data_IF_998251152458
#
_entry.id   IF_998251152458
#
_cell.length_a   1.000
_cell.length_b   1.000
_cell.length_c   1.000
_cell.angle_alpha   90.00
_cell.angle_beta   90.00
_cell.angle_gamma   90.00
#
_symmetry.space_group_name_H-M   'P 1'
#
loop_
_entity.id
_entity.type
_entity.pdbx_description
1 polymer ?
#
# COMPACT_ATOMS: atom_id res chain seq x y z
N UNK A 1 -0.57 -28.71 11.25
CA UNK A 1 0.10 -28.15 10.84
C UNK A 1 0.16 -27.13 9.70
N UNK A 2 0.66 -26.17 9.94
CA UNK A 2 0.01 -24.95 9.13
C UNK A 2 0.94 -25.22 7.11
N UNK A 3 -0.20 -25.11 6.13
CA UNK A 3 0.52 -25.27 4.95
C UNK A 3 0.21 -23.85 4.72
N UNK A 4 1.18 -23.44 4.01
CA UNK A 4 1.32 -22.41 3.39
C UNK A 4 1.61 -22.14 2.12
N UNK A 5 0.74 -21.34 1.30
CA UNK A 5 0.80 -21.43 -0.44
C UNK A 5 1.33 -19.34 -0.79
N UNK A 6 1.70 -20.07 -1.82
CA UNK A 6 1.88 -18.52 -2.79
C UNK A 6 -0.11 -17.92 -2.99
N UNK A 7 0.41 -16.50 -3.67
CA UNK A 7 -0.77 -15.68 -3.13
C UNK A 7 -0.87 -15.99 -5.29
N UNK A 8 -2.43 -16.49 -5.57
CA UNK A 8 -2.61 -16.66 -6.99
C UNK A 8 -3.64 -15.34 -7.35
N UNK A 9 -3.50 -14.75 -8.64
CA UNK A 9 -4.43 -13.66 -8.94
C UNK A 9 -6.21 -14.35 -8.40
N UNK A 10 -6.63 -15.71 -8.41
CA UNK A 10 -7.55 -16.26 -8.47
C UNK A 10 -7.97 -16.38 -6.93
N UNK A 11 -6.86 -16.07 -5.43
CA UNK A 11 -7.47 -15.94 -4.66
C UNK A 11 -7.65 -14.49 -3.88
N UNK A 12 -8.20 -13.51 -5.14
CA UNK A 12 -8.69 -11.93 -5.23
C UNK A 12 -9.87 -12.22 -4.02
N UNK A 13 -10.83 -13.02 -4.12
CA UNK A 13 -12.15 -13.15 -3.60
C UNK A 13 -12.14 -13.86 -2.13
N UNK A 14 -11.11 -14.56 -2.08
CA UNK A 14 -11.24 -15.08 -0.70
C UNK A 14 -10.39 -14.07 -0.26
N UNK A 15 -9.80 -13.23 -0.30
CA UNK A 15 -8.84 -12.68 0.65
C UNK A 15 -9.96 -11.07 0.86
N UNK A 16 -10.64 -10.72 -0.09
CA UNK A 16 -11.58 -9.79 0.14
C UNK A 16 -12.63 -9.92 1.08
N UNK A 17 -12.92 -11.31 1.22
CA UNK A 17 -14.20 -11.90 1.97
C UNK A 17 -13.52 -11.55 3.56
N UNK A 18 -12.37 -11.83 3.89
CA UNK A 18 -11.92 -11.31 5.17
C UNK A 18 -11.43 -10.19 5.50
N UNK A 19 -11.01 -9.31 4.49
CA UNK A 19 -10.09 -8.50 4.38
C UNK A 19 -11.12 -6.67 4.11
N UNK A 20 -12.03 -7.29 3.54
CA UNK A 20 -13.17 -5.90 3.18
C UNK A 20 -14.04 -5.51 3.74
N UNK A 21 -13.68 -4.76 4.69
CA UNK A 21 -14.66 -4.10 6.29
C UNK A 21 -14.74 -2.78 6.24
N UNK A 22 -15.52 -1.99 6.72
CA UNK A 22 -16.00 -0.79 6.36
C UNK A 22 -14.69 0.14 7.54
N UNK A 23 -13.99 -0.77 8.39
CA UNK A 23 -13.27 -0.05 9.51
C UNK A 23 -11.83 -0.77 9.33
N UNK A 24 -10.98 -1.44 7.84
CA UNK A 24 -10.21 -2.01 7.62
C UNK A 24 -10.02 -0.76 6.98
N UNK A 25 -8.73 0.61 6.93
CA UNK A 25 -8.11 1.28 5.63
C UNK A 25 -6.94 1.03 5.33
N UNK A 26 -5.94 -0.04 6.19
CA UNK A 26 -4.72 -0.62 6.17
C UNK A 26 -4.63 -1.15 4.29
N UNK A 27 -2.92 -0.39 3.96
CA UNK A 27 -3.05 -0.94 3.63
C UNK A 27 -2.46 -2.70 2.85
N UNK A 28 -2.42 -3.33 4.25
CA UNK A 28 -1.87 -4.76 4.11
C UNK A 28 -3.44 -5.25 3.89
N UNK A 29 -4.94 -4.70 3.82
CA UNK A 29 -6.03 -5.41 3.70
C UNK A 29 -6.47 -5.10 1.98
N UNK A 30 -5.03 -4.36 1.13
CA UNK A 30 -5.27 -4.43 0.13
C UNK A 30 -4.59 -5.61 -0.97
N UNK A 31 -5.37 -6.55 -1.62
CA UNK A 31 -5.02 -7.60 -2.09
C UNK A 31 -4.27 -7.81 -3.40
N UNK A 32 -3.82 -6.71 -4.04
CA UNK A 32 -2.86 -5.68 -5.19
C UNK A 32 -1.66 -5.84 -4.83
N UNK A 33 -1.76 -5.00 -3.50
CA UNK A 33 -0.47 -4.83 -2.72
C UNK A 33 0.23 -6.28 -2.48
N UNK A 34 -0.60 -7.09 -1.38
CA UNK A 34 -0.09 -8.38 -1.24
C UNK A 34 0.44 -9.32 -2.30
N UNK A 35 -0.05 -9.26 -3.40
CA UNK A 35 -0.15 -10.02 -4.52
C UNK A 35 1.54 -8.91 -5.31
N UNK A 36 1.63 -7.83 -5.27
CA UNK A 36 2.85 -7.31 -6.23
C UNK A 36 3.80 -7.32 -5.79
N UNK A 37 4.10 -7.68 -4.05
CA UNK A 37 4.97 -7.23 -3.28
C UNK A 37 5.45 -9.15 -2.85
N UNK A 38 4.66 -10.24 -3.49
CA UNK A 38 4.88 -11.37 -2.60
C UNK A 38 6.37 -11.95 -2.80
N UNK A 39 7.20 -12.19 -3.81
CA UNK A 39 8.18 -12.51 -4.28
C UNK A 39 9.23 -11.68 -3.67
N UNK A 40 9.56 -10.47 -3.46
CA UNK A 40 10.39 -9.60 -2.84
C UNK A 40 10.54 -10.01 -1.57
N UNK A 41 9.42 -10.04 -0.46
CA UNK A 41 8.79 -10.48 1.08
C UNK A 41 8.52 -11.47 1.07
N UNK A 42 8.89 -12.74 0.64
CA UNK A 42 8.38 -14.53 0.42
C UNK A 42 6.79 -14.57 1.06
N UNK A 43 5.57 -13.88 0.52
CA UNK A 43 4.76 -13.85 1.37
C UNK A 43 4.10 -15.05 0.81
N UNK A 44 2.96 -15.86 2.12
CA UNK A 44 2.59 -16.88 1.79
C UNK A 44 1.28 -16.35 2.88
N UNK A 45 0.01 -17.73 2.20
CA UNK A 45 -0.78 -17.95 3.19
C UNK A 45 -1.33 -19.42 3.56
N UNK A 46 -2.51 -18.95 4.71
CA UNK A 46 -3.49 -20.15 4.51
C UNK A 46 -4.83 -19.86 5.07
N UNK A 47 -5.59 -20.69 5.13
CA UNK A 47 -6.73 -20.37 6.18
C UNK A 47 -6.77 -21.41 7.60
N UNK A 48 -6.58 -21.00 8.42
CA UNK A 48 -6.84 -21.72 9.91
C UNK A 48 -7.93 -21.17 10.54
N UNK A 49 -8.70 -22.19 11.71
CA UNK A 49 -9.33 -21.71 12.69
C UNK A 49 -10.22 -20.49 12.17
N UNK A 50 -10.63 -20.57 10.87
CA UNK A 50 -11.53 -19.73 10.22
C UNK A 50 -10.97 -18.33 9.85
N UNK A 51 -9.77 -18.01 10.08
CA UNK A 51 -8.78 -17.16 10.00
C UNK A 51 -8.02 -17.28 8.67
N UNK A 52 -7.96 -15.98 7.66
CA UNK A 52 -6.59 -15.61 7.22
C UNK A 52 -5.53 -15.51 7.41
N UNK A 53 -4.54 -15.72 7.36
CA UNK A 53 -2.88 -15.87 7.93
C UNK A 53 -1.91 -15.82 6.88
N UNK A 54 -1.61 -14.65 7.09
CA UNK A 54 -0.05 -14.07 6.55
C UNK A 54 0.71 -14.60 6.95
N UNK A 55 2.21 -14.96 6.10
CA UNK A 55 3.52 -14.93 6.69
C UNK A 55 3.87 -14.15 5.65
N UNK A 56 5.11 -13.00 6.42
CA UNK A 56 6.21 -12.29 5.31
C UNK A 56 7.11 -12.53 6.23
N UNK A 57 8.18 -12.59 4.77
CA UNK A 57 9.87 -12.24 5.30
C UNK A 57 10.40 -11.00 4.53
N UNK A 58 10.78 -10.26 5.51
CA UNK A 58 11.40 -8.92 5.32
C UNK A 58 12.33 -8.26 6.17
N UNK A 59 13.80 -8.46 5.09
CA UNK A 59 14.96 -7.84 5.70
C UNK A 59 15.77 -9.02 6.75
N UNK A 60 15.45 -10.10 6.14
CA UNK A 60 15.82 -11.65 6.82
C UNK A 60 14.94 -11.87 8.17
N UNK A 61 14.11 -10.99 8.31
CA UNK A 61 12.92 -11.40 9.53
C UNK A 61 11.37 -12.15 9.01
N UNK A 62 11.18 -13.23 9.72
CA UNK A 62 10.23 -13.79 9.50
C UNK A 62 9.03 -13.56 10.51
N UNK A 63 7.88 -12.72 10.31
CA UNK A 63 6.48 -12.52 10.66
C UNK A 63 5.16 -12.89 10.14
N UNK A 64 4.42 -12.83 10.67
CA UNK A 64 2.91 -12.91 11.04
C UNK A 64 2.48 -11.39 10.49
N UNK A 65 1.56 -11.15 9.84
CA UNK A 65 0.00 -10.40 10.03
C UNK A 65 -0.40 -10.31 10.41
N UNK A 66 -1.46 -9.79 11.51
CA UNK A 66 -2.70 -9.56 11.89
C UNK A 66 -3.24 -10.85 11.34
N UNK A 67 -3.46 -11.43 11.99
CA UNK A 67 -5.00 -12.71 11.48
C UNK A 67 -6.05 -12.19 10.91
N UNK A 68 -6.95 -12.10 9.94
CA UNK A 68 -8.53 -11.37 9.38
C UNK A 68 -9.37 -12.46 9.68
N UNK A 69 -10.73 -12.25 10.41
CA UNK A 69 -11.34 -13.18 10.28
C UNK A 69 -11.57 -14.11 11.57
N UNK A 70 -12.24 -15.12 11.84
CA UNK A 70 -12.11 -16.43 12.84
C UNK A 70 -12.69 -15.55 14.02
N UNK A 71 -12.65 -16.04 15.07
CA UNK A 71 -13.62 -15.76 16.27
C UNK A 71 -12.45 -15.86 17.76
N UNK A 72 -13.22 -14.77 18.27
CA UNK A 72 -12.01 -14.41 19.23
C UNK A 72 -11.59 -15.43 20.02
N UNK A 73 -12.43 -16.73 20.45
CA UNK A 73 -12.35 -18.03 20.85
C UNK A 73 -11.44 -19.20 20.48
N UNK A 74 -11.62 -18.87 18.99
CA UNK A 74 -10.02 -19.70 18.38
C UNK A 74 -8.97 -18.86 18.19
N UNK A 75 -8.64 -17.62 18.74
CA UNK A 75 -7.14 -16.93 18.70
C UNK A 75 -6.14 -17.94 19.62
N UNK A 76 -6.28 -18.26 20.38
CA UNK A 76 -5.24 -18.58 21.03
C UNK A 76 -5.00 -20.19 20.45
N UNK A 77 -5.99 -21.34 20.06
CA UNK A 77 -5.28 -22.07 19.25
C UNK A 77 -4.89 -21.83 18.08
N UNK A 78 -5.37 -20.44 17.24
CA UNK A 78 -4.37 -20.13 15.97
C UNK A 78 -2.75 -19.99 16.24
N UNK A 79 -2.64 -19.20 17.29
CA UNK A 79 -1.64 -18.80 18.07
C UNK A 79 -0.72 -20.15 18.44
N UNK A 80 -1.18 -21.14 18.79
CA UNK A 80 0.08 -22.43 19.46
C UNK A 80 0.19 -22.97 18.19
N UNK A 81 -0.51 -22.98 17.28
CA UNK A 81 -0.55 -23.79 15.97
C UNK A 81 0.77 -23.19 15.02
N UNK A 82 0.55 -21.56 14.90
CA UNK A 82 1.98 -20.92 14.58
C UNK A 82 3.16 -21.42 15.15
N UNK A 83 2.63 -21.24 16.42
CA UNK A 83 4.37 -21.86 17.59
C UNK A 83 4.64 -22.90 17.04
N UNK A 84 4.02 -23.70 17.24
CA UNK A 84 4.36 -25.42 16.38
C UNK A 84 4.99 -24.82 15.19
N UNK A 85 4.23 -24.56 14.40
CA UNK A 85 5.04 -24.10 12.92
C UNK A 85 6.33 -23.53 13.41
N UNK A 86 6.34 -22.61 14.15
CA UNK A 86 8.13 -21.94 14.13
C UNK A 86 9.01 -23.63 15.40
N UNK A 87 8.27 -24.40 15.55
CA UNK A 87 9.20 -25.61 16.48
C UNK A 87 9.14 -24.59 17.66
N UNK A 88 8.18 -24.05 18.04
CA UNK A 88 8.07 -24.04 19.63
C UNK A 88 9.22 -22.27 19.73
N UNK A 89 9.67 -21.80 18.77
CA UNK A 89 10.05 -20.69 19.25
C UNK A 89 9.14 -19.40 19.24
N UNK A 90 10.02 -18.45 19.66
CA UNK A 90 9.34 -17.01 19.55
C UNK A 90 9.18 -16.39 17.99
N UNK A 91 8.11 -15.74 18.24
CA UNK A 91 7.59 -15.52 16.58
C UNK A 91 6.99 -14.27 16.20
N UNK A 92 7.07 -13.25 15.69
CA UNK A 92 6.87 -11.64 15.65
C UNK A 92 5.19 -12.04 14.82
N UNK A 93 4.08 -11.14 15.41
CA UNK A 93 3.47 -10.51 14.31
C UNK A 93 3.39 -9.00 14.04
N UNK A 94 3.06 -8.49 13.25
CA UNK A 94 3.52 -6.79 12.50
C UNK A 94 2.19 -6.56 11.94
N UNK A 95 1.52 -5.05 11.69
CA UNK A 95 0.85 -4.80 11.01
C UNK A 95 -0.67 -4.94 11.41
N UNK A 96 -0.36 -5.13 12.82
CA UNK A 96 -1.65 -5.07 13.77
C UNK A 96 -1.99 -3.64 13.84
N UNK A 97 -3.47 -3.69 13.66
CA UNK A 97 -4.16 -2.95 13.96
C UNK A 97 -5.31 -2.96 14.92
N UNK A 98 -5.89 -1.44 15.37
CA UNK A 98 -6.85 -1.51 16.82
C UNK A 98 -7.52 -2.77 16.86
N UNK A 99 -8.26 -3.30 16.17
CA UNK A 99 -8.79 -4.69 16.46
C UNK A 99 -8.57 -5.18 16.78
N UNK A 100 -7.43 -6.03 15.81
CA UNK A 100 -6.28 -6.80 16.60
C UNK A 100 -5.22 -7.22 17.73
N UNK A 101 -5.09 -5.45 17.85
CA UNK A 101 -4.64 -5.44 19.26
C UNK A 101 -5.50 -5.74 20.56
N UNK A 102 -6.82 -5.53 20.08
CA UNK A 102 -7.75 -5.38 21.14
C UNK A 102 -8.00 -7.24 21.81
N UNK A 103 -8.27 -7.70 20.21
CA UNK A 103 -8.40 -9.36 19.98
C UNK A 103 -6.75 -9.89 21.19
N UNK A 104 -6.15 -9.46 21.26
CA UNK A 104 -4.88 -10.00 20.74
C UNK A 104 -4.75 -9.80 22.57
N UNK A 105 -4.81 -8.35 23.14
CA UNK A 105 -4.74 -8.69 24.34
C UNK A 105 -6.56 -8.81 25.40
N UNK A 106 -7.08 -9.06 24.20
CA UNK A 106 -8.11 -9.87 25.61
C UNK A 106 -7.69 -11.28 25.80
N UNK A 107 -7.65 -12.07 24.87
CA UNK A 107 -6.61 -13.47 24.50
C UNK A 107 -5.41 -13.54 25.52
N UNK A 108 -4.54 -12.58 25.22
CA UNK A 108 -2.79 -12.71 26.12
C UNK A 108 -3.05 -11.58 26.93
N UNK A 109 -3.90 -11.46 27.99
CA UNK A 109 -2.99 -10.21 29.14
C UNK A 109 -2.38 -9.58 28.92
N UNK A 110 -1.15 -10.06 28.84
CA UNK A 110 0.19 -9.84 29.44
C UNK A 110 1.29 -9.89 28.22
N UNK A 111 0.31 -9.96 27.06
CA UNK A 111 1.18 -9.25 25.95
C UNK A 111 1.14 -8.30 25.53
N UNK A 112 2.92 -7.80 25.62
CA UNK A 112 3.65 -6.53 25.09
C UNK A 112 3.19 -6.62 23.46
N UNK A 113 2.77 -5.32 23.23
CA UNK A 113 2.78 -5.03 22.29
C UNK A 113 2.72 -3.74 21.83
N UNK A 114 3.70 -3.07 21.17
CA UNK A 114 4.33 -1.76 20.72
C UNK A 114 4.06 -1.30 19.18
N UNK A 115 3.89 0.61 20.07
CA UNK A 115 3.71 1.00 18.17
C UNK A 115 4.56 0.80 17.17
N UNK A 116 4.38 0.72 16.17
CA UNK A 116 5.39 0.56 15.11
C UNK A 116 4.68 1.82 14.08
N UNK A 117 5.74 3.12 14.32
CA UNK A 117 5.22 4.42 13.93
C UNK A 117 5.53 4.36 12.27
N UNK A 118 6.64 3.76 12.09
CA UNK A 118 7.25 3.72 10.65
C UNK A 118 6.74 3.14 9.74
N UNK A 119 5.71 2.45 9.99
CA UNK A 119 5.07 1.64 9.42
C UNK A 119 3.35 2.12 9.29
N UNK A 120 3.10 2.96 9.78
CA UNK A 120 1.67 3.81 9.81
C UNK A 120 1.66 4.66 8.72
N UNK A 121 -0.14 4.25 8.21
CA UNK A 121 -0.30 4.78 6.85
C UNK A 121 -1.37 6.02 6.82
N UNK A 122 -0.45 7.07 6.25
CA UNK A 122 -1.01 8.02 5.90
C UNK A 122 -2.13 8.35 5.17
N UNK A 123 -3.34 8.64 5.42
CA UNK A 123 -4.98 8.69 5.09
C UNK A 123 -5.11 10.11 4.80
N UNK A 124 -5.24 10.27 3.64
CA UNK A 124 -6.06 12.11 3.33
C UNK A 124 -7.37 11.44 2.76
N UNK A 125 -8.08 12.63 3.11
CA UNK A 125 -9.23 12.87 1.97
C UNK A 125 -9.21 13.34 0.92
N UNK A 126 -10.30 12.09 -0.10
CA UNK A 126 -9.89 12.47 -1.87
C UNK A 126 -10.22 13.74 -2.29
N UNK A 127 -10.85 14.36 -1.88
CA UNK A 127 -11.60 15.89 -2.27
C UNK A 127 -10.31 16.61 -2.00
N UNK A 128 -9.73 16.46 -0.56
CA UNK A 128 -8.50 17.53 -0.51
C UNK A 128 -7.71 17.31 -1.60
N UNK A 129 -6.85 16.16 -1.89
CA UNK A 129 -6.03 16.25 -2.82
C UNK A 129 -6.14 16.01 -4.11
N UNK A 130 -7.82 16.41 -4.51
CA UNK A 130 -7.90 16.29 -5.85
C UNK A 130 -8.15 18.03 -6.34
N UNK A 131 -8.97 18.86 -5.09
CA UNK A 131 -9.14 20.05 -4.97
C UNK A 131 -7.61 21.11 -4.82
N UNK A 132 -6.74 20.46 -3.64
CA UNK A 132 -5.65 21.67 -2.78
C UNK A 132 -6.55 22.98 -2.82
N UNK A 133 -8.05 22.57 -2.27
CA UNK A 133 -8.74 24.06 -1.93
C UNK A 133 -8.14 24.19 -0.31
N UNK A 134 -8.50 25.65 0.24
CA UNK A 134 -7.82 26.26 1.64
C UNK A 134 -6.37 26.28 1.63
N UNK A 135 -6.52 27.31 2.65
CA UNK A 135 -4.69 27.63 2.78
C UNK A 135 -3.53 26.76 2.69
N UNK A 136 -4.01 25.59 3.81
CA UNK A 136 -2.98 24.42 4.36
C UNK A 136 -2.54 24.01 3.05
N UNK A 137 -3.16 24.01 1.89
CA UNK A 137 -2.85 23.43 0.18
C UNK A 137 -2.11 24.35 -0.65
N UNK A 138 -2.14 25.35 -0.05
CA UNK A 138 -1.41 26.83 -0.90
C UNK A 138 -0.55 26.41 -2.19
N UNK A 139 0.64 26.08 -1.13
CA UNK A 139 2.19 25.78 -1.70
C UNK A 139 2.32 24.44 -2.63
N UNK A 140 0.93 23.56 -2.40
CA UNK A 140 1.18 22.24 -3.09
C UNK A 140 0.30 22.86 -4.56
N UNK A 141 -0.91 23.44 -4.43
CA UNK A 141 -2.07 24.23 -5.33
C UNK A 141 -0.33 25.23 -6.22
N UNK A 142 0.64 26.18 -5.78
CA UNK A 142 1.12 26.72 -6.78
C UNK A 142 1.74 25.96 -7.20
N UNK A 143 2.51 24.95 -6.74
CA UNK A 143 3.81 23.74 -7.70
C UNK A 143 2.62 23.36 -9.01
N UNK A 144 1.12 22.84 -9.11
CA UNK A 144 0.31 23.01 -10.09
C UNK A 144 0.30 23.49 -10.79
N UNK A 145 0.11 24.69 -10.49
CA UNK A 145 -0.62 26.36 -11.60
C UNK A 145 1.18 26.35 -12.07
N UNK A 146 2.20 26.32 -11.90
CA UNK A 146 3.41 26.58 -12.35
C UNK A 146 3.44 25.64 -13.37
N UNK A 147 3.44 23.92 -13.17
CA UNK A 147 3.79 23.14 -13.92
C UNK A 147 2.95 22.96 -15.47
N UNK A 148 1.45 23.23 -14.93
CA UNK A 148 0.52 24.12 -15.76
C UNK A 148 1.24 25.10 -16.97
N UNK A 149 2.16 26.13 -16.54
CA UNK A 149 1.97 26.95 -16.76
C UNK A 149 3.18 26.89 -17.96
N UNK A 150 3.85 25.87 -17.73
CA UNK A 150 5.07 25.47 -18.31
C UNK A 150 4.46 24.61 -19.52
N UNK A 151 4.00 23.78 -19.54
CA UNK A 151 3.34 22.66 -19.69
C UNK A 151 1.81 22.51 -20.35
N UNK A 152 0.74 23.73 -20.63
CA UNK A 152 -0.29 24.03 -20.74
C UNK A 152 -1.11 22.99 -21.33
N UNK A 153 -0.02 22.29 -22.53
CA UNK A 153 -0.76 21.05 -23.26
C UNK A 153 -0.63 19.32 -22.64
N UNK A 154 -0.24 19.62 -21.26
CA UNK A 154 0.04 18.06 -20.85
C UNK A 154 -1.27 16.91 -20.97
N UNK A 155 -1.40 16.08 -21.14
CA UNK A 155 -2.50 15.12 -21.05
C UNK A 155 -2.21 14.53 -19.87
N UNK A 156 -3.73 14.02 -19.38
CA UNK A 156 -3.97 13.11 -18.21
C UNK A 156 -4.78 12.18 -18.90
N UNK A 157 -4.43 10.92 -18.91
CA UNK A 157 -5.05 9.86 -19.23
C UNK A 157 -5.32 8.97 -18.84
N UNK A 158 -6.21 7.84 -18.68
CA UNK A 158 -6.10 6.47 -17.85
C UNK A 158 -5.43 5.60 -18.08
N UNK A 159 -4.90 4.76 -16.83
CA UNK A 159 -4.21 3.79 -17.37
C UNK A 159 -4.78 2.29 -17.71
N UNK A 160 -4.31 1.71 -18.93
CA UNK A 160 -5.29 0.67 -19.57
C UNK A 160 -4.02 0.06 -20.41
N UNK A 161 -4.90 -0.73 -21.05
CA UNK A 161 -3.56 -1.89 -22.02
C UNK A 161 -3.24 -0.94 -22.88
N UNK A 162 -3.30 -0.22 -23.20
CA UNK A 162 -2.46 0.73 -25.01
C UNK A 162 -1.68 1.42 -24.15
N UNK A 163 -1.11 1.62 -22.97
CA UNK A 163 -0.48 2.79 -22.14
C UNK A 163 0.62 1.89 -21.00
N UNK A 164 -0.12 0.87 -20.88
CA UNK A 164 0.78 -0.08 -19.75
C UNK A 164 2.38 -0.37 -19.77
N UNK A 165 2.53 -0.52 -21.03
CA UNK A 165 3.68 -0.95 -21.50
C UNK A 165 4.70 0.34 -21.70
N UNK A 166 3.88 1.78 -21.89
CA UNK A 166 5.28 2.50 -22.03
C UNK A 166 4.88 3.05 -20.40
N UNK A 167 4.50 2.90 -19.27
CA UNK A 167 4.67 2.98 -18.01
C UNK A 167 5.62 1.96 -17.39
N UNK A 168 5.59 0.87 -17.73
CA UNK A 168 6.32 -0.17 -17.35
C UNK A 168 7.74 0.50 -17.75
N UNK A 169 8.08 0.81 -19.13
CA UNK A 169 9.20 1.53 -19.79
C UNK A 169 9.74 2.71 -18.89
N UNK A 170 8.61 3.41 -18.61
CA UNK A 170 9.02 4.86 -17.70
C UNK A 170 9.45 4.43 -16.05
N UNK A 171 9.07 3.48 -15.70
CA UNK A 171 8.81 2.91 -14.34
C UNK A 171 10.38 2.09 -14.19
N UNK A 172 10.89 1.52 -15.19
CA UNK A 172 12.05 0.66 -15.29
C UNK A 172 13.46 2.05 -15.41
N UNK A 173 13.24 2.79 -16.10
CA UNK A 173 14.05 3.51 -16.44
C UNK A 173 14.21 4.75 -15.03
N UNK A 174 12.66 4.87 -14.02
CA UNK A 174 13.08 5.55 -12.86
C UNK A 174 13.75 4.95 -12.00
N UNK A 175 13.67 3.08 -11.97
CA UNK A 175 14.18 2.64 -10.89
C UNK A 175 15.88 2.64 -10.88
N UNK A 176 16.21 2.34 -12.73
CA UNK A 176 17.22 2.03 -13.23
C UNK A 176 18.24 3.52 -12.28
N UNK A 177 17.74 4.27 -13.01
CA UNK A 177 18.93 5.82 -12.56
C UNK A 177 18.66 5.61 -11.35
N UNK A 178 18.15 5.35 -10.31
CA UNK A 178 18.57 5.31 -8.38
C UNK A 178 19.00 4.49 -8.03
N UNK A 179 18.97 2.88 -8.69
CA UNK A 179 19.15 1.72 -8.28
C UNK A 179 20.83 1.73 -7.16
N UNK A 180 21.79 2.55 -8.05
CA UNK A 180 23.24 3.08 -6.73
C UNK A 180 22.98 3.67 -6.00
N UNK A 181 21.80 4.40 -5.43
CA UNK A 181 21.00 5.38 -4.85
C UNK A 181 20.64 4.16 -3.36
N UNK A 182 19.59 3.66 -4.02
CA UNK A 182 18.54 2.23 -3.13
C UNK A 182 18.69 1.33 -4.03
N UNK A 183 19.17 0.48 -3.45
CA UNK A 183 19.23 -0.81 -3.68
C UNK A 183 17.47 -1.73 -3.65
N UNK A 184 16.53 -1.26 -2.56
CA UNK A 184 15.63 -1.32 -2.54
C UNK A 184 14.80 -1.21 -3.50
N UNK A 185 15.23 -0.40 -5.17
CA UNK A 185 14.13 -0.36 -6.46
C UNK A 185 14.35 -1.33 -7.17
N UNK A 186 15.22 -2.16 -6.81
CA UNK A 186 15.15 -3.90 -7.52
C UNK A 186 14.03 -4.40 -7.26
N UNK A 187 13.40 -4.68 -5.79
CA UNK A 187 12.43 -5.30 -5.45
C UNK A 187 11.22 -3.79 -6.23
N UNK A 188 11.17 -3.16 -6.01
CA UNK A 188 9.93 -2.16 -6.60
C UNK A 188 10.01 -2.32 -7.78
N UNK A 189 10.61 -2.51 -8.59
CA UNK A 189 10.53 -2.76 -10.44
C UNK A 189 10.15 -4.07 -10.20
N UNK A 190 10.61 -5.40 -9.50
CA UNK A 190 9.92 -6.24 -10.20
C UNK A 190 8.19 -6.01 -9.40
N UNK A 191 7.83 -5.47 -8.09
CA UNK A 191 6.58 -5.26 -7.85
C UNK A 191 5.52 -5.08 -9.08
N UNK A 192 6.16 -3.63 -9.52
CA UNK A 192 5.24 -2.87 -10.44
C UNK A 192 5.09 -3.81 -11.37
N UNK A 193 6.26 -4.28 -12.10
CA UNK A 193 6.15 -5.63 -13.22
C UNK A 193 4.88 -6.16 -12.84
N UNK A 194 4.77 -6.95 -11.43
CA UNK A 194 3.94 -7.73 -10.72
C UNK A 194 2.21 -7.42 -10.82
N UNK A 195 2.08 -6.32 -10.70
CA UNK A 195 1.31 -5.23 -10.73
C UNK A 195 0.38 -5.03 -12.00
N UNK A 196 1.07 -4.58 -12.96
CA UNK A 196 0.69 -4.20 -14.14
C UNK A 196 0.28 -5.52 -14.99
N UNK A 197 1.51 -6.27 -15.46
CA UNK A 197 0.83 -7.63 -15.46
C UNK A 197 -0.61 -8.20 -15.67
N UNK A 198 -1.00 -7.88 -14.58
CA UNK A 198 -1.63 -8.17 -13.83
C UNK A 198 -3.12 -7.15 -13.59
N UNK A 199 -3.41 -5.76 -14.46
CA UNK A 199 -3.60 -4.75 -13.91
C UNK A 199 -5.29 -5.06 -14.07
N UNK A 200 -5.96 -5.55 -14.67
CA UNK A 200 -7.25 -5.86 -14.72
C UNK A 200 -7.66 -6.85 -13.92
N UNK A 201 -6.85 -8.19 -13.90
CA UNK A 201 -7.46 -9.17 -12.91
C UNK A 201 -7.22 -8.61 -11.19
N UNK A 202 -6.58 -7.68 -11.14
CA UNK A 202 -5.90 -6.88 -9.78
C UNK A 202 -7.20 -5.57 -9.27
N UNK A 203 -7.97 -5.56 -10.53
CA UNK A 203 -9.01 -4.31 -10.61
C UNK A 203 -8.48 -3.14 -10.11
N UNK A 204 -6.64 -2.82 -10.67
CA UNK A 204 -6.14 -1.82 -10.41
C UNK A 204 -7.13 -0.79 -11.42
N UNK A 205 -6.90 0.74 -10.73
CA UNK A 205 -7.28 1.93 -11.57
C UNK A 205 -5.66 2.50 -11.67
N UNK A 206 -5.47 3.56 -12.67
CA UNK A 206 -3.98 4.17 -12.74
C UNK A 206 -4.17 5.69 -13.73
N UNK A 207 -3.41 5.78 -13.44
CA UNK A 207 -3.32 7.58 -14.14
C UNK A 207 -1.88 7.60 -14.50
N UNK A 208 -2.17 8.46 -15.90
CA UNK A 208 -0.74 8.54 -16.83
C UNK A 208 -0.62 10.11 -17.25
N UNK A 209 0.39 10.54 -16.80
CA UNK A 209 0.40 11.83 -17.65
C UNK A 209 1.18 11.91 -18.61
N UNK A 210 1.58 12.43 -20.00
CA UNK A 210 2.26 12.76 -21.01
C UNK A 210 2.20 14.17 -21.15
N UNK A 211 3.76 14.33 -21.56
CA UNK A 211 3.99 15.82 -21.96
C UNK A 211 4.80 15.57 -23.44
N UNK A 212 4.16 16.07 -24.42
CA UNK A 212 4.89 16.19 -26.30
C UNK A 212 5.05 14.64 -26.14
N UNK A 213 3.63 13.74 -25.95
CA UNK A 213 3.42 12.57 -26.41
C UNK A 213 3.93 11.36 -25.71
N UNK A 214 5.08 11.74 -24.57
CA UNK A 214 6.09 10.83 -24.25
C UNK A 214 5.21 10.95 -22.56
N UNK A 215 5.54 9.64 -21.62
CA UNK A 215 5.10 9.09 -20.85
C UNK A 215 5.88 9.99 -19.38
N UNK A 216 5.62 10.44 -18.70
CA UNK A 216 6.59 11.37 -17.62
C UNK A 216 5.99 11.38 -16.40
N UNK A 217 5.07 10.94 -16.11
CA UNK A 217 4.16 10.17 -15.00
C UNK A 217 3.64 9.04 -15.05
N UNK A 218 2.99 8.42 -13.63
CA UNK A 218 1.96 7.63 -13.66
C UNK A 218 2.07 7.45 -12.12
N UNK A 219 0.69 6.88 -12.00
CA UNK A 219 0.57 6.34 -10.35
C UNK A 219 -0.58 5.36 -10.70
N UNK A 220 -0.68 4.03 -9.32
CA UNK A 220 -1.30 3.38 -9.73
C UNK A 220 -2.34 3.13 -7.89
N UNK A 221 -3.08 1.90 -8.05
CA UNK A 221 -3.79 1.74 -6.86
C UNK A 221 -5.25 1.00 -7.16
N UNK A 222 -5.54 0.51 -6.02
CA UNK A 222 -6.84 -0.32 -5.84
C UNK A 222 -7.42 0.11 -4.48
N UNK A 223 -9.50 -0.28 -4.79
CA UNK A 223 -10.22 0.54 -3.57
C UNK A 223 -10.03 -1.42 -2.81
N UNK A 224 -9.76 -1.02 -1.56
CA UNK A 224 -10.18 -1.70 -0.41
C UNK A 224 -11.42 -1.80 0.39
N UNK A 225 -12.33 -1.58 0.13
CA UNK A 225 -13.74 -0.93 0.46
C UNK A 225 -14.07 -0.07 -0.11
N UNK A 226 -15.58 0.27 0.50
CA UNK A 226 -16.80 1.07 -0.36
C UNK A 226 -16.09 2.64 -0.21
N UNK A 227 -15.32 3.09 0.94
CA UNK A 227 -14.89 4.73 1.17
C UNK A 227 -13.53 4.74 0.91
N UNK A 228 -12.60 3.65 0.97
CA UNK A 228 -11.12 3.59 0.50
C UNK A 228 -10.33 3.18 -0.11
N UNK A 229 -9.24 3.88 -1.03
CA UNK A 229 -8.83 3.13 -1.86
C UNK A 229 -7.23 3.25 -1.29
N UNK A 230 -6.33 2.83 -1.74
CA UNK A 230 -4.75 2.25 -1.22
C UNK A 230 -3.91 2.84 -2.56
N UNK A 231 -3.37 4.12 -2.53
CA UNK A 231 -2.44 4.24 -3.52
C UNK A 231 -1.19 3.53 -3.49
N UNK A 232 -0.40 2.43 -4.21
CA UNK A 232 0.79 1.78 -4.47
C UNK A 232 1.62 2.56 -5.26
N UNK A 233 1.69 3.18 -6.01
CA UNK A 233 3.02 3.70 -7.23
C UNK A 233 2.70 4.82 -7.50
N UNK A 234 3.56 5.73 -6.92
CA UNK A 234 3.51 7.48 -7.75
C UNK A 234 4.81 7.65 -8.23
N UNK A 235 4.76 7.58 -9.41
CA UNK A 235 6.34 8.23 -10.16
C UNK A 235 6.21 9.45 -11.07
N UNK A 236 6.92 9.90 -10.96
CA UNK A 236 6.98 11.30 -11.91
C UNK A 236 8.77 11.80 -12.08
N UNK A 237 8.83 12.10 -13.43
CA UNK A 237 10.15 12.74 -13.60
C UNK A 237 10.61 13.64 -12.94
N UNK A 238 11.81 13.78 -11.74
CA UNK A 238 11.76 14.78 -10.75
C UNK A 238 12.43 15.84 -11.66
N UNK A 239 12.97 15.97 -12.83
CA UNK A 239 13.69 16.72 -13.51
C UNK A 239 12.66 18.33 -14.25
N UNK A 240 11.31 17.65 -14.04
CA UNK A 240 10.17 18.39 -14.74
C UNK A 240 9.49 19.10 -13.05
N UNK A 241 9.61 20.17 -12.68
CA UNK A 241 8.61 20.98 -11.44
C UNK A 241 7.35 21.13 -11.49
N UNK A 242 7.08 20.46 -10.31
CA UNK A 242 5.92 20.32 -10.23
C UNK A 242 4.94 18.81 -10.50
N UNK A 243 5.14 18.11 -11.09
CA UNK A 243 5.12 17.37 -11.93
C UNK A 243 4.45 16.08 -11.07
N UNK A 244 4.85 15.92 -9.48
CA UNK A 244 5.01 15.25 -8.42
C UNK A 244 3.41 15.56 -8.52
N UNK A 245 3.25 16.70 -8.41
CA UNK A 245 2.15 17.79 -7.08
C UNK A 245 1.12 17.48 -7.81
N UNK A 246 0.82 17.23 -9.36
CA UNK A 246 -0.05 17.18 -10.39
C UNK A 246 -0.37 16.00 -10.76
N UNK A 247 0.42 14.69 -10.86
CA UNK A 247 0.18 13.64 -10.99
C UNK A 247 -1.08 13.04 -9.79
N UNK A 248 -0.51 13.17 -8.53
CA UNK A 248 -0.99 12.97 -7.25
C UNK A 248 -2.33 13.85 -7.23
N UNK A 249 -2.31 14.85 -7.45
CA UNK A 249 -4.08 15.81 -7.97
C UNK A 249 -4.93 15.13 -8.91
N UNK A 250 -4.06 15.21 -9.94
CA UNK A 250 -5.38 14.77 -10.93
C UNK A 250 -5.48 13.43 -11.36
N UNK A 251 -4.77 12.37 -10.07
CA UNK A 251 -5.15 10.97 -10.21
C UNK A 251 -6.07 10.80 -8.87
N UNK A 252 -5.86 11.58 -8.24
CA UNK A 252 -7.17 11.74 -6.61
C UNK A 252 -8.57 12.30 -7.62
N UNK A 253 -8.22 13.24 -8.35
CA UNK A 253 -9.42 14.05 -8.77
C UNK A 253 -9.98 12.65 -9.71
N UNK A 254 -9.21 12.24 -11.12
CA UNK A 254 -9.70 11.63 -12.08
C UNK A 254 -10.19 9.97 -11.58
N UNK A 255 -9.62 9.09 -10.96
CA UNK A 255 -9.74 7.72 -10.48
C UNK A 255 -10.52 7.60 -9.58
N UNK A 256 -10.44 8.61 -8.63
CA UNK A 256 -10.59 8.33 -7.12
C UNK A 256 -12.33 8.69 -6.47
N UNK A 257 -12.77 9.50 -7.45
CA UNK A 257 -14.30 10.57 -7.38
C UNK A 257 -15.40 9.12 -6.29
N UNK A 258 -15.33 8.04 -6.44
CA UNK A 258 -15.91 7.50 -5.59
C UNK A 258 -15.65 6.72 -4.63
N UNK A 259 -14.35 7.28 -3.58
CA UNK A 259 -14.41 7.22 -2.55
C UNK A 259 -14.01 8.13 -1.56
N UNK A 260 -14.39 8.04 0.07
CA UNK A 260 -14.06 9.21 0.54
C UNK A 260 -12.35 9.70 1.23
N UNK A 261 -11.59 8.39 1.42
CA UNK A 261 -9.96 8.21 1.74
C UNK A 261 -9.21 7.76 0.99
N UNK A 262 -7.87 8.45 0.49
CA UNK A 262 -7.25 7.78 -0.16
C UNK A 262 -5.86 7.38 1.15
N UNK A 263 -5.52 5.76 1.00
CA UNK A 263 -4.26 5.72 1.59
C UNK A 263 -2.83 6.14 1.17
N UNK A 264 -2.41 6.68 0.86
CA UNK A 264 -1.02 6.70 0.32
C UNK A 264 0.38 6.08 1.17
N UNK A 265 -0.27 5.10 2.06
CA UNK A 265 0.98 4.16 2.48
C UNK A 265 2.04 4.66 3.55
N UNK A 266 2.68 4.14 4.04
CA UNK A 266 3.51 4.33 5.28
C UNK A 266 5.13 5.03 4.69
N UNK A 267 5.63 5.73 5.54
CA UNK A 267 6.95 6.45 5.41
C UNK A 267 8.30 5.38 5.73
N UNK A 268 7.81 4.24 6.32
CA UNK A 268 8.98 3.23 6.38
C UNK A 268 9.94 3.96 7.44
N UNK A 269 10.04 4.81 7.83
CA UNK A 269 11.02 5.39 8.89
C UNK A 269 11.84 6.65 7.84
N UNK A 270 12.00 6.85 6.85
CA UNK A 270 12.52 8.10 5.88
C UNK A 270 12.16 9.45 6.04
N UNK A 271 13.25 10.19 6.57
CA UNK A 271 13.09 11.18 7.22
C UNK A 271 12.07 12.55 5.73
N UNK A 272 12.67 12.13 4.78
CA UNK A 272 12.30 12.88 3.55
C UNK A 272 10.75 12.52 3.62
N UNK A 273 10.49 11.38 2.99
CA UNK A 273 9.19 10.80 2.88
C UNK A 273 7.97 11.31 3.72
N UNK A 274 8.54 11.04 5.13
CA UNK A 274 7.51 11.45 5.82
C UNK A 274 7.63 12.82 6.43
N UNK A 275 8.43 13.70 6.03
CA UNK A 275 8.08 15.19 5.67
C UNK A 275 7.08 15.22 4.12
N UNK A 276 7.34 14.71 3.36
CA UNK A 276 6.89 14.83 2.15
C UNK A 276 5.13 14.34 2.48
N UNK A 277 4.94 13.27 2.85
CA UNK A 277 3.53 12.99 3.02
C UNK A 277 2.62 13.93 4.27
N UNK A 278 3.69 13.94 4.98
CA UNK A 278 2.63 15.54 6.29
C UNK A 278 2.84 16.79 5.73
N UNK A 279 3.28 17.34 4.66
CA UNK A 279 3.03 18.04 3.88
C UNK A 279 1.92 18.20 3.03
N UNK A 280 1.15 17.44 3.12
CA UNK A 280 -0.04 17.20 1.89
C UNK A 280 -1.46 16.96 3.37
N UNK A 281 -1.06 17.20 4.78
CA UNK A 281 -2.21 17.09 5.79
C UNK A 281 -3.37 16.24 5.87
N UNK A 282 -2.28 14.63 6.17
CA UNK A 282 -3.52 13.53 6.37
C UNK A 282 -4.82 14.08 7.37
N UNK A 283 -5.55 13.57 7.00
CA UNK A 283 -6.92 13.43 7.59
C UNK A 283 -7.25 12.58 9.24
N UNK A 284 -6.26 11.42 8.97
CA UNK A 284 -5.20 10.89 10.01
C UNK A 284 -4.95 9.39 9.29
N UNK A 285 -4.24 8.63 10.61
CA UNK A 285 -2.98 7.68 10.49
C UNK A 285 -3.77 6.43 10.85
N UNK A 286 -3.39 5.31 10.24
CA UNK A 286 -3.67 4.05 10.23
C UNK A 286 -2.47 3.38 10.91
N UNK A 287 -2.84 3.62 12.54
CA UNK A 287 -1.74 2.57 13.15
C UNK A 287 -1.50 1.75 13.05
N UNK A 288 -0.52 1.08 13.30
CA UNK A 288 -0.13 -0.26 13.67
C UNK A 288 0.98 -0.53 14.36
N UNK A 289 0.81 -1.98 14.61
CA UNK A 289 1.47 -2.47 16.36
C UNK A 289 2.41 -3.75 15.87
N UNK A 290 3.46 -3.68 16.49
CA UNK A 290 3.92 -5.17 16.58
C UNK A 290 4.23 -6.06 18.01
N UNK A 291 4.11 -7.06 17.88
CA UNK A 291 4.55 -7.84 19.35
C UNK A 291 5.19 -9.26 19.06
N UNK A 292 5.93 -9.66 19.97
CA UNK A 292 6.79 -10.96 20.13
C UNK A 292 6.28 -11.85 20.88
N UNK A 293 5.84 -13.20 20.45
CA UNK A 293 5.01 -14.34 21.44
C UNK A 293 5.89 -14.57 21.35
N UNK A 294 6.34 -14.79 22.57
CA UNK A 294 7.41 -16.00 23.69
C UNK A 294 7.43 -17.30 23.34
#
# INVERSE_FOLDING_TARGET
>A
ILELEEISVADKALFESYMSRPYYRGSECAFGNLFMWQTCYDIFWTEAHGFLVLKVKRNDVDFFLQPFGGKDEDLPLLMKEIKEYHNGKPFEIHGIYDDGRERLLKAFPDLEITDDRDNWDYVYLQQNLATLAGRKYHGKKNHCNAFVKEHPDYVYEEMNRSNIEECLAFGDMWCERRMSDDPSLVCEKCAIHEALDNFEALKLRGGVIRIDGKVEAFSFGEKINDDTAVLHVEKANPEIRGLYAVINRDFAKNAWGDVTYLNREEDMGHEGLRMAKESYKPEFMVKKYSTIFK
#
